data_IF_971847745932
#
_entry.id   IF_971847745932
#
_cell.length_a   1.000
_cell.length_b   1.000
_cell.length_c   1.000
_cell.angle_alpha   90.00
_cell.angle_beta   90.00
_cell.angle_gamma   90.00
#
_symmetry.space_group_name_H-M   'P 1'
#
loop_
_entity.id
_entity.type
_entity.pdbx_description
1 polymer ?
#
# COMPACT_ATOMS: atom_id res chain seq x y z
N UNK A 1 -3.36 18.31 0.08
CA UNK A 1 -4.20 18.26 -0.79
C UNK A 1 -4.37 17.12 -2.52
N UNK A 2 -4.79 16.13 -2.38
CA UNK A 2 -4.33 15.22 -3.17
C UNK A 2 -4.90 14.94 -4.65
N UNK A 3 -4.82 15.35 -5.72
CA UNK A 3 -4.77 15.68 -6.97
C UNK A 3 -4.55 14.40 -8.12
N UNK A 4 -5.57 13.46 -8.45
CA UNK A 4 -5.37 12.86 -9.35
C UNK A 4 -4.93 13.18 -10.54
N UNK A 5 -3.82 13.58 -11.45
CA UNK A 5 -3.72 13.91 -12.39
C UNK A 5 -3.84 12.52 -13.20
N UNK A 6 -3.84 12.73 -14.48
CA UNK A 6 -3.70 11.79 -15.70
C UNK A 6 -2.92 12.95 -16.55
N UNK A 7 -1.23 13.19 -16.78
CA UNK A 7 -0.74 13.73 -17.65
C UNK A 7 -0.53 13.26 -18.78
N UNK A 8 -0.61 13.99 -19.93
CA UNK A 8 -0.73 14.25 -21.07
C UNK A 8 -0.22 15.17 -21.69
N UNK A 9 1.04 15.83 -22.31
CA UNK A 9 1.53 17.30 -22.26
C UNK A 9 1.38 18.12 -23.09
N UNK A 10 1.89 19.33 -22.55
CA UNK A 10 1.90 20.94 -23.13
C UNK A 10 0.93 21.77 -23.07
N UNK A 11 1.11 23.27 -23.04
CA UNK A 11 0.74 23.77 -21.57
C UNK A 11 -0.44 25.22 -22.01
N UNK A 12 -1.41 24.69 -22.00
CA UNK A 12 -2.51 26.35 -21.92
C UNK A 12 -3.89 25.52 -21.53
N UNK A 13 -4.47 25.88 -20.58
CA UNK A 13 -5.79 25.95 -19.89
C UNK A 13 -5.87 24.23 -19.69
N UNK A 14 -6.08 23.87 -18.37
CA UNK A 14 -6.71 22.28 -18.26
C UNK A 14 -7.68 22.54 -17.32
N UNK A 15 -9.34 21.80 -17.67
CA UNK A 15 -10.70 22.36 -17.13
C UNK A 15 -10.75 20.43 -16.26
N UNK A 16 -11.27 19.98 -15.45
CA UNK A 16 -11.10 19.28 -14.38
C UNK A 16 -12.51 18.50 -14.63
N UNK A 17 -12.83 17.54 -15.34
CA UNK A 17 -14.14 16.99 -15.74
C UNK A 17 -14.60 16.15 -14.23
N UNK A 18 -13.84 15.18 -13.43
CA UNK A 18 -14.03 14.76 -12.09
C UNK A 18 -12.85 14.90 -11.04
N UNK A 19 -13.48 16.24 -10.48
CA UNK A 19 -12.27 16.23 -9.50
C UNK A 19 -13.13 16.06 -7.63
N UNK A 20 -13.23 15.51 -7.75
CA UNK A 20 -12.92 14.54 -6.34
C UNK A 20 -12.09 15.13 -5.18
N UNK A 21 -11.89 16.44 -5.15
CA UNK A 21 -11.26 16.88 -4.02
C UNK A 21 -11.41 16.20 -2.70
N UNK A 22 -10.74 14.89 -2.40
CA UNK A 22 -11.06 14.48 -1.04
C UNK A 22 -10.10 14.75 0.28
N UNK A 23 -10.55 15.64 1.26
CA UNK A 23 -9.75 15.42 2.27
C UNK A 23 -8.92 13.53 2.20
N UNK A 24 -7.61 13.76 3.49
CA UNK A 24 -7.28 13.09 3.29
C UNK A 24 -7.63 11.18 3.86
N UNK A 25 -9.10 11.32 4.47
CA UNK A 25 -9.60 10.77 5.05
C UNK A 25 -11.04 9.92 4.02
N UNK A 26 -11.12 10.83 2.99
CA UNK A 26 -11.89 10.71 2.00
C UNK A 26 -13.51 11.23 1.71
N UNK A 27 -13.63 12.49 2.97
CA UNK A 27 -14.95 13.28 2.68
C UNK A 27 -14.33 14.33 1.47
N UNK A 28 -15.61 14.21 1.01
CA UNK A 28 -15.61 15.12 -0.54
C UNK A 28 -15.61 16.87 -0.07
N UNK A 29 -14.63 17.34 -0.41
CA UNK A 29 -14.41 18.57 -0.33
C UNK A 29 -15.03 19.54 -1.16
N UNK A 30 -16.41 20.21 -0.33
CA UNK A 30 -17.56 20.74 -0.61
C UNK A 30 -17.21 21.73 -1.78
N UNK A 31 -18.45 21.65 -2.94
CA UNK A 31 -18.18 22.56 -3.88
C UNK A 31 -16.98 22.18 -4.44
N UNK A 32 -16.36 21.04 -4.31
CA UNK A 32 -14.84 20.38 -5.53
C UNK A 32 -14.80 18.79 -5.35
N UNK A 33 -16.58 18.56 -5.77
CA UNK A 33 -16.10 17.41 -6.06
C UNK A 33 -17.74 17.51 -7.38
N UNK A 34 -17.76 16.23 -7.97
CA UNK A 34 -18.78 16.59 -8.97
C UNK A 34 -18.57 15.20 -9.90
N UNK A 35 -20.20 14.24 -9.80
CA UNK A 35 -20.30 12.92 -10.35
C UNK A 35 -21.48 12.92 -10.70
N UNK A 36 -21.94 12.05 -11.65
CA UNK A 36 -23.49 11.81 -11.92
C UNK A 36 -23.61 11.17 -11.14
N UNK A 37 -25.07 10.75 -11.10
CA UNK A 37 -25.49 10.15 -9.91
C UNK A 37 -25.46 8.80 -9.93
N UNK A 38 -25.32 8.07 -11.20
CA UNK A 38 -25.36 7.01 -11.30
C UNK A 38 -24.11 6.17 -11.03
N UNK A 39 -22.88 7.26 -10.55
CA UNK A 39 -21.47 6.87 -9.92
C UNK A 39 -21.55 6.37 -8.92
N UNK A 40 -21.35 5.03 -8.46
CA UNK A 40 -21.45 4.21 -7.14
C UNK A 40 -20.10 4.03 -6.66
N UNK A 41 -19.24 4.94 -6.98
CA UNK A 41 -17.78 4.65 -6.50
C UNK A 41 -17.11 5.79 -6.10
N UNK A 42 -16.07 5.68 -5.15
CA UNK A 42 -15.70 6.98 -5.05
C UNK A 42 -14.25 6.90 -4.00
N UNK A 43 -13.93 6.84 -2.63
CA UNK A 43 -12.81 6.96 -2.34
C UNK A 43 -12.20 5.53 -2.17
N UNK A 44 -10.76 5.44 -2.23
CA UNK A 44 -10.03 4.01 -2.54
C UNK A 44 -10.97 2.91 -3.53
N UNK A 45 -11.60 3.28 -4.54
CA UNK A 45 -12.26 2.80 -5.49
C UNK A 45 -13.01 2.28 -4.93
N UNK A 46 -14.20 2.47 -3.54
CA UNK A 46 -15.01 1.91 -2.99
C UNK A 46 -16.36 2.30 -3.23
N UNK A 47 -17.47 1.36 -3.30
CA UNK A 47 -18.97 1.75 -3.48
C UNK A 47 -19.09 2.30 -2.78
N UNK A 48 -19.69 3.53 -3.20
CA UNK A 48 -20.71 4.83 -2.34
C UNK A 48 -21.87 4.52 -1.96
N UNK A 49 -22.16 4.24 -0.96
CA UNK A 49 -23.54 4.16 -0.78
C UNK A 49 -23.83 5.57 -0.14
N UNK A 50 -25.00 6.16 -0.70
CA UNK A 50 -25.56 7.69 -0.40
C UNK A 50 -26.30 7.45 0.17
N UNK A 51 -27.47 5.88 0.44
CA UNK A 51 -28.86 6.26 1.01
C UNK A 51 -28.72 6.29 2.43
N UNK A 52 -27.46 5.74 3.18
CA UNK A 52 -26.97 6.03 4.48
C UNK A 52 -27.08 7.21 5.48
N UNK A 53 -25.77 7.73 4.58
CA UNK A 53 -25.12 9.03 5.34
C UNK A 53 -25.11 10.28 4.53
N UNK A 54 -25.88 9.92 3.37
CA UNK A 54 -25.75 11.22 2.31
C UNK A 54 -24.78 11.38 1.27
N UNK A 55 -24.77 12.37 0.19
CA UNK A 55 -23.71 12.17 -0.93
C UNK A 55 -22.37 11.50 -0.17
N UNK A 56 -21.63 10.92 -0.65
CA UNK A 56 -20.24 10.72 -0.33
C UNK A 56 -19.71 10.26 1.19
N UNK A 57 -20.73 10.12 1.64
CA UNK A 57 -20.79 9.84 3.57
C UNK A 57 -20.71 8.31 3.55
N UNK A 58 -20.51 7.55 2.77
CA UNK A 58 -20.42 6.21 3.13
C UNK A 58 -20.17 5.57 2.08
N UNK A 59 -19.12 4.42 2.89
CA UNK A 59 -18.55 3.80 1.57
C UNK A 59 -18.44 1.99 2.16
N UNK A 60 -18.54 1.55 1.10
CA UNK A 60 -18.58 -0.04 1.39
C UNK A 60 -17.37 -0.53 0.66
N UNK A 61 -16.20 -1.30 2.01
CA UNK A 61 -15.66 -1.36 1.79
C UNK A 61 -15.56 -3.26 1.79
N UNK A 62 -16.58 -4.03 2.22
CA UNK A 62 -16.70 -5.26 2.20
C UNK A 62 -16.82 -6.03 3.87
N UNK A 63 -16.50 -5.97 4.46
CA UNK A 63 -16.53 -6.05 5.93
C UNK A 63 -16.93 -5.27 6.57
N UNK A 64 -16.65 -3.96 6.28
CA UNK A 64 -17.11 -3.42 6.89
C UNK A 64 -17.58 -1.98 6.11
N UNK A 65 -18.45 -0.86 6.36
CA UNK A 65 -18.71 0.10 6.10
C UNK A 65 -18.18 1.53 6.59
N UNK A 66 -17.56 2.03 6.18
CA UNK A 66 -17.19 3.33 6.24
C UNK A 66 -17.50 4.73 6.51
N UNK A 67 -17.17 5.47 6.95
CA UNK A 67 -17.63 7.07 7.13
C UNK A 67 -16.48 8.21 7.03
N UNK A 68 -16.49 8.72 5.92
CA UNK A 68 -14.92 9.77 5.58
C UNK A 68 -15.45 10.89 6.17
N UNK A 69 -16.37 11.42 6.64
CA UNK A 69 -16.18 12.69 7.59
C UNK A 69 -15.88 12.50 8.87
N UNK A 70 -16.24 11.02 9.87
CA UNK A 70 -15.45 11.56 10.99
C UNK A 70 -13.96 10.25 10.99
N UNK A 71 -13.82 9.73 9.45
CA UNK A 71 -12.29 8.83 9.17
C UNK A 71 -12.21 7.63 10.38
N UNK A 72 -13.82 7.10 10.52
CA UNK A 72 -13.62 6.10 10.96
C UNK A 72 -14.39 5.00 10.57
N UNK A 73 -14.27 3.73 10.69
CA UNK A 73 -15.55 2.89 10.73
C UNK A 73 -17.04 2.67 11.32
N UNK A 74 -18.12 2.06 10.45
CA UNK A 74 -19.46 2.09 11.44
C UNK A 74 -18.80 0.91 12.46
N UNK A 75 -18.23 -0.09 12.34
CA UNK A 75 -18.36 -1.53 12.72
C UNK A 75 -16.88 -1.16 13.57
N UNK A 76 -17.01 -2.21 14.60
CA UNK A 76 -15.52 -2.52 15.47
C UNK A 76 -14.78 -4.33 14.39
N UNK A 77 -13.00 -3.01 14.38
CA UNK A 77 -13.01 -4.15 13.16
C UNK A 77 -12.45 -5.54 14.48
N UNK A 78 -12.62 -6.71 13.46
CA UNK A 78 -12.21 -8.29 13.85
C UNK A 78 -10.91 -8.27 13.97
N UNK A 79 -10.49 -8.00 13.20
CA UNK A 79 -9.07 -7.82 13.53
C UNK A 79 -8.55 -7.18 14.78
N UNK A 80 -9.02 -6.14 15.54
CA UNK A 80 -8.41 -5.15 16.88
C UNK A 80 -7.51 -5.60 17.61
N UNK A 81 -7.26 -7.06 17.58
CA UNK A 81 -6.34 -7.69 18.56
C UNK A 81 -5.23 -7.70 17.93
N UNK A 82 -4.71 -7.22 16.73
CA UNK A 82 -3.45 -7.49 16.30
C UNK A 82 -3.17 -5.74 16.19
N UNK A 83 -3.75 -5.38 16.34
CA UNK A 83 -3.47 -3.79 16.93
C UNK A 83 -4.33 -2.81 18.18
N UNK A 84 -3.99 -3.88 19.71
CA UNK A 84 -4.39 -3.39 20.53
C UNK A 84 -4.26 -2.24 21.30
N UNK A 85 -3.68 -1.52 21.00
CA UNK A 85 -2.59 0.22 20.96
C UNK A 85 -4.40 1.52 20.05
N UNK A 86 -4.80 0.75 19.08
CA UNK A 86 -5.22 1.56 18.37
C UNK A 86 -6.92 1.29 18.67
N UNK A 87 -7.92 2.60 18.13
CA UNK A 87 -9.00 2.40 18.22
C UNK A 87 -9.62 1.34 17.44
N UNK A 88 -10.33 0.45 17.75
CA UNK A 88 -10.77 -0.65 16.88
C UNK A 88 -12.20 0.47 15.73
N UNK A 89 -12.32 1.33 15.73
CA UNK A 89 -12.82 1.94 14.82
C UNK A 89 -11.97 2.84 13.80
N UNK A 90 -10.32 3.03 13.73
CA UNK A 90 -9.67 3.67 13.10
C UNK A 90 -9.81 3.30 10.98
N UNK A 91 -9.68 4.31 10.72
CA UNK A 91 -9.15 4.15 9.25
C UNK A 91 -7.69 4.43 9.09
N UNK A 92 -6.63 3.52 8.12
CA UNK A 92 -5.86 4.05 7.54
C UNK A 92 -4.75 3.94 8.49
N UNK A 93 -5.09 3.40 10.11
CA UNK A 93 -4.02 3.86 11.31
C UNK A 93 -4.15 5.67 10.88
N UNK A 94 -4.74 6.16 11.12
CA UNK A 94 -5.04 7.41 10.58
C UNK A 94 -3.92 8.36 10.00
N UNK A 95 -3.14 7.71 8.81
CA UNK A 95 -2.70 8.00 7.80
C UNK A 95 -3.76 7.31 6.45
N UNK A 96 -4.24 7.55 6.09
CA UNK A 96 -5.40 7.07 4.74
C UNK A 96 -4.47 7.57 4.15
N UNK A 97 -3.35 8.50 3.56
CA UNK A 97 -2.33 8.75 2.29
C UNK A 97 -2.13 7.72 2.13
N UNK A 98 -0.88 7.03 3.35
CA UNK A 98 -0.17 5.91 3.03
C UNK A 98 -0.82 4.20 2.89
N UNK A 99 -1.94 4.47 3.63
CA UNK A 99 -1.98 3.01 4.24
C UNK A 99 -4.06 2.98 3.23
N UNK A 100 -4.09 1.78 2.90
CA UNK A 100 -4.79 1.24 2.18
C UNK A 100 -5.77 -0.23 3.16
N UNK A 101 -6.80 0.16 3.10
CA UNK A 101 -8.04 -0.78 4.02
C UNK A 101 -8.32 -1.57 2.51
N UNK A 102 -8.05 -2.69 1.64
CA UNK A 102 -8.96 -3.08 0.71
C UNK A 102 -10.11 -3.50 0.91
N UNK A 103 -10.47 -4.44 1.94
CA UNK A 103 -11.51 -5.11 1.95
C UNK A 103 -12.52 -4.65 3.69
N UNK A 104 -11.42 -3.95 4.48
CA UNK A 104 -12.34 -3.34 5.52
C UNK A 104 -11.81 -4.20 6.51
N UNK A 105 -10.77 -4.56 6.26
CA UNK A 105 -10.33 -5.40 8.12
C UNK A 105 -8.96 -5.05 8.35
N UNK A 106 -8.11 -4.86 7.36
CA UNK A 106 -6.97 -4.76 7.45
C UNK A 106 -5.99 -3.70 6.89
N UNK A 107 -5.02 -2.45 7.32
CA UNK A 107 -4.27 -1.87 6.34
C UNK A 107 -3.47 -2.06 5.67
N UNK A 108 -3.12 -2.34 4.63
CA UNK A 108 -2.10 -2.46 3.15
C UNK A 108 -0.77 -1.69 3.22
N UNK A 109 0.69 -1.58 3.08
CA UNK A 109 1.27 -1.12 2.60
C UNK A 109 2.44 -2.45 1.54
N UNK A 110 3.70 -1.89 1.17
CA UNK A 110 4.33 -2.70 0.29
C UNK A 110 4.73 -3.68 0.44
N UNK A 111 4.94 -3.88 1.73
CA UNK A 111 5.04 -5.29 1.97
C UNK A 111 4.77 -6.58 2.32
N UNK A 112 3.53 -5.83 2.22
CA UNK A 112 2.12 -6.37 2.57
C UNK A 112 1.57 -7.45 1.32
N UNK A 113 1.88 -6.70 0.44
CA UNK A 113 1.12 -7.13 -1.32
C UNK A 113 2.66 -8.25 -1.72
N UNK A 114 3.36 -7.75 -1.66
CA UNK A 114 4.62 -9.04 -2.20
C UNK A 114 4.41 -10.08 -1.24
N UNK A 115 4.55 -10.41 0.19
CA UNK A 115 4.34 -11.20 1.07
C UNK A 115 2.71 -11.99 0.89
N UNK A 116 1.68 -11.55 0.62
CA UNK A 116 1.10 -12.07 0.63
C UNK A 116 0.88 -12.56 -0.80
N UNK A 117 0.95 -11.84 -2.09
CA UNK A 117 0.79 -12.58 -3.23
C UNK A 117 2.21 -13.81 -3.27
N UNK A 118 3.12 -13.66 -2.67
CA UNK A 118 4.55 -15.00 -2.87
C UNK A 118 3.91 -16.22 -1.68
N UNK A 119 3.04 -15.56 -0.56
CA UNK A 119 1.99 -16.75 -0.01
C UNK A 119 1.53 -17.57 -0.77
N UNK A 120 0.26 -16.90 -1.89
CA UNK A 120 -0.40 -17.53 -3.27
C UNK A 120 0.81 -18.31 -4.09
N UNK A 121 1.38 -17.50 -4.44
CA UNK A 121 2.50 -18.05 -5.29
C UNK A 121 3.12 -19.58 -5.01
N UNK A 122 3.39 -19.25 -3.67
CA UNK A 122 3.45 -21.46 -3.25
C UNK A 122 2.59 -22.00 -2.44
N UNK A 123 1.70 -21.40 -2.77
CA UNK A 123 0.53 -22.31 -2.82
C UNK A 123 -0.15 -22.51 -1.53
N UNK A 124 -0.02 -21.45 -0.24
CA UNK A 124 -0.85 -21.34 0.64
C UNK A 124 -2.32 -21.10 0.45
N UNK A 125 -3.35 -21.29 1.21
CA UNK A 125 -4.66 -20.84 0.94
C UNK A 125 -4.40 -19.32 1.57
N UNK A 126 -5.75 -18.82 1.07
CA UNK A 126 -5.88 -16.93 1.30
C UNK A 126 -5.48 -16.59 2.70
N UNK A 127 -6.46 -17.57 3.11
CA UNK A 127 -6.50 -16.57 4.93
C UNK A 127 -5.05 -16.76 5.50
N UNK A 128 -4.44 -17.85 5.21
CA UNK A 128 -2.62 -18.19 5.57
C UNK A 128 -2.19 -17.09 4.83
N UNK A 129 -1.82 -17.00 3.71
CA UNK A 129 -0.81 -15.85 3.10
C UNK A 129 -1.53 -14.59 3.47
N UNK A 130 -2.52 -14.08 3.91
CA UNK A 130 -3.26 -12.78 4.02
C UNK A 130 -2.75 -12.67 5.75
N UNK A 131 -2.66 -13.65 6.43
CA UNK A 131 -2.01 -13.87 8.26
C UNK A 131 -0.32 -13.36 7.67
N UNK A 132 0.13 -14.32 6.61
CA UNK A 132 1.83 -13.78 7.08
C UNK A 132 2.06 -12.24 6.68
N UNK A 133 1.10 -11.89 5.57
CA UNK A 133 1.33 -10.28 4.81
C UNK A 133 0.89 -9.68 6.08
N UNK A 134 -0.30 -9.36 6.77
CA UNK A 134 -0.61 -8.93 8.00
C UNK A 134 0.98 -8.86 8.86
N UNK A 135 1.51 -9.53 9.20
CA UNK A 135 2.66 -9.85 10.24
C UNK A 135 4.09 -8.98 9.64
N UNK A 136 3.68 -9.47 8.15
CA UNK A 136 5.07 -8.24 7.49
C UNK A 136 4.82 -6.88 7.72
N UNK A 137 3.72 -6.03 8.15
CA UNK A 137 3.17 -5.43 8.15
C UNK A 137 3.16 -4.67 9.45
N UNK A 138 3.00 -5.28 10.35
CA UNK A 138 2.44 -5.25 11.70
C UNK A 138 3.58 -4.08 12.70
N UNK A 139 4.91 -3.80 12.43
CA UNK A 139 5.57 -3.00 12.57
C UNK A 139 5.34 -1.53 12.41
N UNK A 140 5.26 -1.39 11.25
CA UNK A 140 4.98 0.27 10.52
C UNK A 140 3.55 0.15 10.81
N UNK A 141 3.01 -0.39 11.47
CA UNK A 141 1.65 0.11 12.17
C UNK A 141 1.66 0.70 13.78
N UNK A 142 2.76 -0.14 14.26
CA UNK A 142 2.44 0.30 15.67
C UNK A 142 3.30 1.57 16.24
N UNK A 143 2.41 2.41 17.43
CA UNK A 143 2.40 3.62 18.03
C UNK A 143 3.00 3.68 19.11
N UNK A 144 3.52 2.29 19.67
CA UNK A 144 3.69 2.65 20.97
C UNK A 144 5.14 2.56 21.15
N UNK A 145 5.87 3.01 22.33
CA UNK A 145 7.16 2.63 22.68
C UNK A 145 7.83 1.74 22.98
N UNK A 146 9.44 1.94 23.36
CA UNK A 146 9.97 0.34 23.63
C UNK A 146 9.69 -0.64 24.79
N UNK A 147 9.08 0.58 25.39
CA UNK A 147 8.82 0.18 26.83
C UNK A 147 7.27 -0.43 27.14
N UNK A 148 6.23 -0.51 25.87
CA UNK A 148 4.78 -1.05 25.71
C UNK A 148 3.89 0.08 25.79
N UNK A 149 4.55 1.45 26.34
CA UNK A 149 3.65 2.34 26.58
C UNK A 149 2.68 3.18 24.94
N UNK A 150 1.39 3.69 25.32
CA UNK A 150 1.02 4.26 24.63
C UNK A 150 1.91 5.46 24.78
N UNK A 151 2.00 5.76 23.52
CA UNK A 151 2.25 7.57 23.59
C UNK A 151 1.56 7.82 22.48
N UNK A 152 0.67 8.19 22.93
CA UNK A 152 -0.56 9.88 22.58
C UNK A 152 0.28 10.74 22.80
N UNK A 153 1.46 11.02 22.08
CA UNK A 153 2.41 11.94 22.49
C UNK A 153 2.06 13.47 22.53
N UNK A 154 2.23 14.02 23.45
CA UNK A 154 1.72 14.71 24.19
C UNK A 154 2.05 16.68 23.46
N UNK A 155 2.85 16.39 21.92
CA UNK A 155 3.42 17.52 21.05
C UNK A 155 2.24 17.44 20.38
N UNK A 156 1.04 16.84 19.89
CA UNK A 156 0.02 17.46 19.65
C UNK A 156 -0.41 19.00 19.91
N UNK A 157 0.30 19.62 20.68
CA UNK A 157 0.19 21.16 21.75
C UNK A 157 1.31 22.06 20.76
N UNK A 158 2.47 21.40 20.18
CA UNK A 158 3.38 21.89 19.66
C UNK A 158 4.14 21.13 18.54
N UNK A 159 3.36 20.99 17.23
CA UNK A 159 4.29 20.34 15.99
C UNK A 159 3.44 20.80 14.84
N UNK A 160 3.16 21.73 14.19
CA UNK A 160 1.95 21.87 12.81
C UNK A 160 2.47 21.78 11.76
N UNK A 161 2.88 20.68 11.15
CA UNK A 161 2.70 20.45 9.86
C UNK A 161 3.31 19.02 9.40
N UNK A 162 4.36 18.33 10.23
CA UNK A 162 5.13 17.10 9.70
C UNK A 162 4.52 16.19 10.21
N UNK A 163 4.22 16.26 11.44
CA UNK A 163 3.79 14.99 11.86
C UNK A 163 2.12 14.13 11.36
N UNK A 164 1.27 15.51 10.63
CA UNK A 164 -0.33 14.98 10.11
C UNK A 164 0.38 14.69 8.55
N UNK A 165 1.79 14.57 8.18
CA UNK A 165 2.33 14.23 6.70
C UNK A 165 2.56 12.93 6.70
N UNK A 166 3.14 12.46 7.47
CA UNK A 166 4.14 11.74 7.54
C UNK A 166 4.15 10.26 8.42
N UNK A 167 2.82 10.52 9.16
CA UNK A 167 2.40 9.07 10.75
C UNK A 167 3.51 8.44 10.76
N UNK A 168 4.68 8.94 11.75
CA UNK A 168 6.22 8.00 11.84
C UNK A 168 5.84 6.96 12.68
N UNK A 169 5.04 7.03 13.29
CA UNK A 169 4.83 5.17 13.99
C UNK A 169 6.34 5.11 15.37
N UNK A 170 6.44 4.01 14.70
CA UNK A 170 7.66 3.53 15.31
C UNK A 170 9.06 4.19 14.72
N UNK A 171 8.55 4.63 13.64
CA UNK A 171 10.01 5.19 12.77
C UNK A 171 10.88 6.72 13.40
N UNK A 172 9.55 7.33 14.74
CA UNK A 172 9.75 8.29 15.33
C UNK A 172 11.02 7.78 16.71
N UNK A 173 10.82 6.22 16.98
CA UNK A 173 11.51 6.00 18.58
C UNK A 173 12.82 4.95 17.78
N UNK A 174 14.19 5.88 18.25
CA UNK A 174 15.40 5.19 18.41
C UNK A 174 15.32 3.43 18.43
N UNK A 175 14.86 3.30 19.39
CA UNK A 175 15.09 1.81 20.29
C UNK A 175 14.52 0.69 18.98
N UNK A 176 12.98 1.54 18.51
CA UNK A 176 12.19 0.70 17.69
C UNK A 176 13.16 0.71 16.07
N UNK A 177 13.01 1.54 15.97
CA UNK A 177 13.74 1.85 14.61
C UNK A 177 15.32 0.73 14.42
N UNK A 178 15.70 0.30 15.52
CA UNK A 178 17.39 -0.38 15.19
C UNK A 178 16.36 -2.13 15.74
N UNK A 179 15.48 -2.09 16.63
CA UNK A 179 14.65 -3.42 16.78
C UNK A 179 13.92 -4.14 15.91
N UNK A 180 12.70 -3.18 15.50
CA UNK A 180 11.44 -3.81 14.63
C UNK A 180 11.76 -3.53 13.00
N UNK A 181 12.73 -2.15 12.68
CA UNK A 181 12.67 -1.96 11.38
C UNK A 181 14.53 -2.39 10.99
N UNK A 182 15.02 -2.61 11.85
CA UNK A 182 16.77 -3.47 11.68
C UNK A 182 17.43 -1.93 11.24
N UNK A 183 17.33 -0.91 11.58
CA UNK A 183 17.77 0.63 10.79
C UNK A 183 19.33 0.55 11.88
N UNK A 184 20.47 -0.30 11.78
CA UNK A 184 21.55 -0.57 12.90
C UNK A 184 22.73 0.16 12.20
N UNK A 185 22.53 0.72 11.14
CA UNK A 185 24.05 0.83 10.48
C UNK A 185 25.29 0.31 10.49
N UNK A 186 24.43 -1.58 11.07
CA UNK A 186 25.62 -2.27 10.76
C UNK A 186 25.23 -3.26 9.85
N UNK A 187 25.69 -4.45 9.55
CA UNK A 187 25.88 -5.28 8.08
C UNK A 187 24.41 -5.65 8.15
N UNK A 188 23.99 -6.09 7.04
CA UNK A 188 22.60 -6.32 6.61
C UNK A 188 22.22 -7.76 6.89
N UNK A 189 23.44 -8.35 6.53
CA UNK A 189 23.90 -10.00 6.72
C UNK A 189 22.91 -10.20 8.40
N UNK A 190 23.74 -9.62 9.12
CA UNK A 190 23.22 -9.94 11.04
C UNK A 190 21.50 -9.30 11.07
N UNK A 191 21.03 -8.52 10.26
CA UNK A 191 20.00 -8.08 10.92
C UNK A 191 19.01 -8.87 10.18
N UNK A 192 19.47 -9.46 8.63
CA UNK A 192 18.41 -10.24 7.64
C UNK A 192 18.22 -11.75 8.68
N UNK A 193 19.97 -12.54 8.94
CA UNK A 193 19.74 -13.46 9.71
C UNK A 193 19.01 -14.10 10.82
N UNK A 194 19.12 -12.70 11.84
CA UNK A 194 18.43 -12.70 12.88
C UNK A 194 16.66 -12.45 13.02
N UNK A 195 16.50 -11.64 12.11
CA UNK A 195 15.25 -11.75 11.38
C UNK A 195 14.57 -13.47 11.31
N UNK A 196 15.38 -13.76 9.78
CA UNK A 196 14.83 -15.00 9.85
C UNK A 196 14.89 -16.42 10.96
N UNK A 197 15.98 -16.49 11.68
CA UNK A 197 15.98 -17.66 12.84
C UNK A 197 14.55 -17.31 13.47
N UNK A 198 14.22 -15.94 13.78
CA UNK A 198 13.27 -15.30 14.77
C UNK A 198 11.62 -16.01 13.25
N UNK A 199 11.47 -15.77 13.00
CA UNK A 199 10.60 -15.99 12.26
C UNK A 199 10.25 -17.85 11.90
N UNK A 200 11.57 -18.49 12.28
CA UNK A 200 11.51 -20.10 11.69
C UNK A 200 11.13 -20.32 13.95
N UNK A 201 11.39 -19.30 14.57
CA UNK A 201 11.17 -19.87 15.64
C UNK A 201 9.88 -19.60 16.21
N UNK A 202 8.97 -18.84 15.57
CA UNK A 202 7.18 -18.58 15.76
C UNK A 202 7.02 -17.13 15.32
N UNK A 203 8.02 -16.49 15.83
CA UNK A 203 7.78 -14.57 15.67
C UNK A 203 7.87 -14.13 14.13
N UNK A 204 6.54 -13.92 14.07
CA UNK A 204 6.16 -14.01 12.52
C UNK A 204 6.40 -12.28 12.54
N UNK A 205 6.20 -11.45 13.41
CA UNK A 205 6.22 -10.26 12.76
C UNK A 205 7.04 -9.41 12.50
N UNK A 206 8.37 -10.68 12.32
CA UNK A 206 9.81 -10.48 11.90
C UNK A 206 10.62 -10.56 10.32
N UNK A 207 8.76 -10.77 9.97
CA UNK A 207 8.75 -10.89 8.22
C UNK A 207 9.05 -9.79 7.98
N UNK A 208 8.28 -8.87 8.52
CA UNK A 208 8.34 -7.52 8.28
C UNK A 208 9.82 -6.55 8.52
N UNK A 209 10.97 -7.28 9.18
CA UNK A 209 12.37 -6.62 9.60
C UNK A 209 13.10 -7.35 8.32
N UNK A 210 12.96 -8.58 7.79
CA UNK A 210 13.12 -9.54 6.59
C UNK A 210 13.22 -8.41 5.05
N UNK A 211 11.49 -7.64 5.35
CA UNK A 211 11.62 -6.94 4.42
C UNK A 211 12.26 -5.88 4.41
N UNK A 212 12.40 -5.01 5.78
CA UNK A 212 13.23 -4.11 6.07
C UNK A 212 14.52 -4.19 5.47
N UNK A 213 15.47 -5.17 5.79
CA UNK A 213 16.43 -5.43 5.76
C UNK A 213 16.91 -5.40 4.27
N UNK A 214 16.18 -5.95 3.36
CA UNK A 214 16.34 -5.37 1.74
C UNK A 214 15.83 -3.94 1.16
N UNK A 215 14.61 -3.32 1.76
CA UNK A 215 14.04 -1.80 1.63
C UNK A 215 15.79 -0.97 2.11
N UNK A 216 15.93 -1.19 3.47
CA UNK A 216 16.56 0.22 4.23
C UNK A 216 18.10 -0.82 4.02
N UNK A 217 18.57 -1.34 3.16
CA UNK A 217 20.31 -0.91 3.24
C UNK A 217 20.74 -0.44 1.26
N UNK A 218 21.73 -0.27 1.49
CA UNK A 218 22.77 0.01 0.55
C UNK A 218 23.89 -0.82 0.47
N UNK A 219 24.10 -0.66 -0.57
CA UNK A 219 25.87 -1.41 -1.04
C UNK A 219 27.06 -0.41 -1.35
N UNK A 220 27.93 -0.34 -0.40
CA UNK A 220 29.65 0.52 -0.50
C UNK A 220 30.33 0.01 -1.95
N UNK A 221 30.91 1.15 -1.92
CA UNK A 221 32.14 0.94 -3.10
C UNK A 221 32.83 -0.51 -3.13
N UNK A 222 33.16 -0.89 -1.26
CA UNK A 222 33.50 -2.27 -1.30
C UNK A 222 32.78 -3.62 -1.22
N UNK A 223 31.80 -3.70 -1.80
CA UNK A 223 30.40 -4.15 -2.17
C UNK A 223 30.08 -5.08 -0.75
N UNK A 224 29.97 -3.99 0.15
CA UNK A 224 29.26 -4.48 1.52
C UNK A 224 28.09 -3.67 1.54
N UNK A 225 26.69 -4.94 2.06
CA UNK A 225 25.46 -4.10 2.32
C UNK A 225 25.69 -3.98 3.63
N UNK A 226 25.47 -2.80 3.88
CA UNK A 226 25.11 -1.76 5.34
C UNK A 226 23.63 -1.78 5.28
N UNK A 227 22.91 -1.33 6.65
CA UNK A 227 21.70 -0.98 6.87
C UNK A 227 22.18 0.59 7.38
N UNK A 228 20.82 1.19 7.17
CA UNK A 228 20.63 2.25 7.23
C UNK A 228 20.98 2.75 8.48
N UNK A 229 21.67 3.96 8.99
CA UNK A 229 21.53 4.70 10.39
C UNK A 229 22.76 4.52 11.18
N UNK A 230 24.04 5.36 10.46
CA UNK A 230 24.93 5.23 10.88
C UNK A 230 25.45 6.48 11.53
N UNK A 231 24.05 7.49 10.73
CA UNK A 231 24.02 9.09 11.61
C UNK A 231 23.03 9.32 12.11
N UNK A 232 22.98 9.88 13.74
CA UNK A 232 21.47 10.77 13.82
C UNK A 232 21.42 11.85 14.92
N UNK A 233 20.42 12.50 13.86
CA UNK A 233 20.44 13.63 13.88
C UNK A 233 19.34 14.32 15.07
N UNK A 234 19.51 15.05 16.01
CA UNK A 234 18.20 15.51 16.57
C UNK A 234 17.54 16.49 15.82
N UNK A 235 16.44 16.25 15.34
CA UNK A 235 15.54 17.29 15.35
C UNK A 235 14.40 17.63 15.88
N UNK A 236 14.22 19.01 16.12
CA UNK A 236 13.41 19.47 17.52
C UNK A 236 12.04 18.73 17.66
N UNK A 237 11.55 18.29 16.66
CA UNK A 237 10.24 17.84 16.66
C UNK A 237 10.12 16.57 15.85
N UNK A 238 11.28 15.99 15.42
CA UNK A 238 11.01 14.29 15.69
C UNK A 238 11.62 13.84 16.39
N UNK A 239 12.65 13.99 17.37
CA UNK A 239 13.34 13.38 18.12
C UNK A 239 14.74 13.29 17.22
N UNK A 240 15.64 12.33 18.24
CA UNK A 240 16.63 11.47 17.21
C UNK A 240 16.05 10.39 16.17
N UNK A 241 16.07 10.99 14.63
CA UNK A 241 16.16 9.90 14.04
C UNK A 241 17.53 9.90 12.77
N UNK A 242 17.67 8.65 12.31
CA UNK A 242 18.85 8.70 11.49
C UNK A 242 18.45 9.71 10.36
N UNK A 243 20.14 10.20 9.95
CA UNK A 243 20.11 11.48 9.22
C UNK A 243 19.78 11.04 7.45
N UNK A 244 20.61 9.84 7.37
CA UNK A 244 20.20 9.33 5.89
C UNK A 244 19.39 8.68 5.46
N UNK A 245 18.20 8.24 6.62
CA UNK A 245 16.41 8.04 6.39
C UNK A 245 15.64 9.66 6.39
N UNK A 246 16.10 10.43 6.82
CA UNK A 246 15.60 11.56 7.36
C UNK A 246 16.02 12.86 5.83
N UNK A 247 17.16 12.82 5.63
CA UNK A 247 17.55 13.51 4.78
C UNK A 247 18.02 13.25 3.12
N UNK A 248 18.60 12.02 2.88
CA UNK A 248 18.88 11.64 1.80
C UNK A 248 17.95 10.77 0.91
N UNK A 249 17.04 10.65 1.38
CA UNK A 249 16.06 10.00 0.52
C UNK A 249 15.16 11.41 -0.57
N UNK A 250 15.73 12.35 -0.94
CA UNK A 250 15.27 13.15 -1.76
C UNK A 250 16.12 13.24 -2.83
N UNK A 251 17.13 12.54 -3.38
CA UNK A 251 18.25 12.38 -4.08
C UNK A 251 17.29 11.38 -5.58
N UNK A 252 17.87 11.62 -6.78
CA UNK A 252 17.31 11.14 -8.04
C UNK A 252 18.04 9.26 -8.05
N UNK A 253 18.79 8.67 -6.66
CA UNK A 253 19.59 7.50 -6.67
C UNK A 253 18.34 6.76 -5.85
N UNK A 254 18.02 7.39 -4.48
CA UNK A 254 17.42 6.78 -3.26
C UNK A 254 15.60 6.33 -3.25
N UNK A 255 15.37 5.36 -3.34
CA UNK A 255 14.24 5.03 -3.28
C UNK A 255 14.41 3.50 -2.25
N UNK A 256 14.51 3.63 -1.31
CA UNK A 256 14.75 2.81 0.09
C UNK A 256 13.38 2.11 0.03
N UNK A 257 12.32 3.02 0.34
CA UNK A 257 10.75 2.93 0.15
C UNK A 257 10.22 2.18 -0.32
N UNK A 258 10.69 2.23 -2.21
CA UNK A 258 10.53 1.79 -3.47
C UNK A 258 11.23 0.60 -3.87
N UNK A 259 11.15 -0.66 -2.95
CA UNK A 259 12.26 -1.50 -3.43
C UNK A 259 11.86 -2.48 -4.68
N UNK A 260 10.84 -1.53 -5.36
CA UNK A 260 10.25 -2.62 -6.57
C UNK A 260 11.12 -1.57 -7.58
N UNK A 261 11.55 -0.53 -7.19
CA UNK A 261 12.54 0.52 -8.53
C UNK A 261 14.14 0.01 -7.93
N UNK A 262 14.63 -1.00 -7.22
CA UNK A 262 15.80 -1.62 -7.00
C UNK A 262 15.72 -2.73 -7.39
N UNK A 263 15.67 -3.67 -8.76
CA UNK A 263 15.55 -4.70 -9.48
C UNK A 263 16.19 -6.12 -8.55
N UNK A 264 17.32 -5.90 -8.25
CA UNK A 264 18.72 -6.77 -7.54
C UNK A 264 17.66 -6.91 -5.92
N UNK A 265 17.65 -5.98 -4.95
CA UNK A 265 17.19 -6.20 -3.89
C UNK A 265 15.64 -6.78 -3.87
N UNK A 266 14.77 -6.35 -4.96
CA UNK A 266 13.62 -6.93 -5.07
C UNK A 266 13.39 -8.24 -4.88
N UNK A 267 14.10 -8.91 -6.28
CA UNK A 267 14.32 -10.27 -6.68
C UNK A 267 14.88 -10.99 -5.31
N UNK A 268 16.40 -10.44 -4.43
CA UNK A 268 16.31 -11.06 -3.55
C UNK A 268 15.67 -11.21 -2.28
N UNK A 269 14.75 -10.17 -2.19
CA UNK A 269 13.87 -10.27 -1.41
C UNK A 269 12.59 -11.31 -1.44
N UNK A 270 12.75 -11.59 -3.04
CA UNK A 270 11.55 -12.69 -3.08
C UNK A 270 12.14 -14.11 -3.40
N UNK A 271 13.48 -14.25 -3.11
CA UNK A 271 14.46 -15.34 -3.06
C UNK A 271 14.32 -15.41 -1.48
N UNK A 272 14.72 -14.65 -0.41
CA UNK A 272 14.73 -14.76 0.79
C UNK A 272 13.47 -15.50 1.73
N UNK A 273 12.50 -14.50 0.90
CA UNK A 273 10.85 -15.44 1.57
C UNK A 273 10.83 -16.51 0.69
N UNK A 274 10.95 -17.18 -0.02
CA UNK A 274 11.06 -18.95 -0.80
C UNK A 274 12.08 -19.57 -0.18
N UNK A 275 12.82 -19.08 0.24
CA UNK A 275 13.88 -20.32 1.16
C UNK A 275 12.94 -19.88 2.49
N UNK A 276 12.89 -18.90 3.02
CA UNK A 276 12.21 -18.78 4.69
C UNK A 276 10.91 -19.98 4.64
N UNK A 277 9.79 -19.55 3.21
CA UNK A 277 8.84 -20.57 3.55
C UNK A 277 9.00 -22.02 3.18
N UNK A 278 10.11 -22.37 2.58
CA UNK A 278 10.15 -23.55 2.34
C UNK A 278 10.80 -24.19 3.38
N UNK A 279 11.58 -23.49 4.38
CA UNK A 279 12.62 -24.12 5.55
C UNK A 279 11.60 -24.84 6.41
N UNK A 280 12.05 -25.98 6.29
CA UNK A 280 11.23 -27.05 7.74
C UNK A 280 11.04 -26.84 9.47
N UNK A 281 11.64 -25.42 9.48
CA UNK A 281 11.54 -25.25 11.08
C UNK A 281 10.00 -24.25 10.74
N UNK A 282 9.58 -23.72 9.75
CA UNK A 282 9.00 -22.37 9.11
C UNK A 282 7.19 -23.07 9.72
N UNK A 283 6.72 -22.22 9.99
CA UNK A 283 5.04 -22.60 11.03
C UNK A 283 4.43 -23.35 9.77
N UNK A 284 4.22 -22.86 8.62
CA UNK A 284 3.42 -22.77 8.08
C UNK A 284 4.11 -23.92 6.25
N UNK A 285 5.17 -24.25 7.02
CA UNK A 285 5.97 -25.25 6.25
C UNK A 285 5.22 -26.31 5.12
N UNK A 286 4.08 -26.96 5.99
CA UNK A 286 4.01 -28.05 5.99
C UNK A 286 2.12 -28.04 4.91
N UNK A 287 2.04 -26.29 4.56
CA UNK A 287 1.31 -25.85 3.74
C UNK A 287 1.36 -25.51 2.23
N UNK A 288 3.24 -25.54 2.29
CA UNK A 288 3.67 -25.10 0.80
C UNK A 288 3.62 -26.16 0.15
N UNK A 289 2.44 -25.84 -1.18
CA UNK A 289 2.50 -26.60 -2.38
C UNK A 289 3.34 -26.33 -3.32
N UNK A 290 4.23 -25.30 -3.63
CA UNK A 290 4.98 -24.92 -4.35
C UNK A 290 6.07 -24.53 -4.18
N UNK A 291 7.15 -25.18 -4.18
CA UNK A 291 8.25 -24.82 -3.06
C UNK A 291 8.72 -24.13 -4.36
N UNK A 292 8.97 -24.38 -5.63
CA UNK A 292 9.57 -23.18 -6.26
C UNK A 292 8.45 -22.50 -7.41
N UNK A 293 7.62 -21.46 -6.71
CA UNK A 293 6.87 -20.42 -7.40
C UNK A 293 7.10 -19.36 -8.48
N UNK A 294 6.36 -19.30 -9.06
CA UNK A 294 6.60 -18.82 -10.63
C UNK A 294 6.66 -16.92 -10.56
N UNK A 295 7.47 -16.19 -10.26
CA UNK A 295 8.06 -14.90 -10.29
C UNK A 295 7.45 -14.05 -11.07
N UNK A 296 6.74 -14.38 -12.24
CA UNK A 296 6.67 -13.67 -13.36
C UNK A 296 5.48 -12.22 -12.53
N UNK A 297 5.19 -12.45 -11.99
CA UNK A 297 4.25 -11.18 -11.63
C UNK A 297 4.99 -10.32 -10.88
N UNK A 298 5.94 -10.87 -10.40
CA UNK A 298 6.91 -9.83 -9.39
C UNK A 298 7.89 -9.01 -10.49
N UNK A 299 8.06 -10.12 -11.26
CA UNK A 299 8.95 -9.21 -12.42
C UNK A 299 8.16 -7.69 -13.33
N UNK A 300 6.80 -8.36 -13.25
CA UNK A 300 6.16 -7.43 -14.14
C UNK A 300 5.92 -6.04 -13.19
N UNK A 301 5.39 -6.44 -11.58
CA UNK A 301 6.00 -5.40 -10.84
C UNK A 301 7.07 -4.15 -10.70
N UNK A 302 8.18 -5.04 -11.05
CA UNK A 302 9.53 -4.24 -11.10
C UNK A 302 9.50 -3.30 -12.63
N UNK A 303 9.35 -3.87 -13.79
CA UNK A 303 9.57 -3.61 -14.89
C UNK A 303 8.52 -2.62 -15.47
N UNK A 304 7.42 -3.10 -15.03
CA UNK A 304 5.73 -2.57 -15.67
C UNK A 304 5.44 -1.54 -14.44
N UNK A 305 5.56 -2.08 -13.21
CA UNK A 305 5.17 -1.01 -12.24
C UNK A 305 5.21 0.31 -12.27
N UNK A 306 4.16 1.14 -12.34
CA UNK A 306 4.01 2.67 -12.03
C UNK A 306 3.73 3.04 -10.57
N UNK A 307 3.12 3.99 -10.09
CA UNK A 307 2.89 3.76 -8.45
C UNK A 307 2.40 2.99 -7.89
N UNK A 308 2.13 2.97 -6.57
CA UNK A 308 2.20 1.73 -5.45
C UNK A 308 0.34 1.56 -5.91
N UNK A 309 -0.49 2.35 -6.54
CA UNK A 309 -1.66 1.87 -6.53
C UNK A 309 -1.84 1.03 -8.21
N UNK A 310 -0.87 1.13 -9.09
CA UNK A 310 -0.80 0.23 -9.92
C UNK A 310 0.15 -1.07 -9.56
N UNK A 311 0.67 -1.18 -8.97
CA UNK A 311 1.49 -2.20 -7.94
C UNK A 311 0.74 -3.25 -7.53
N UNK A 312 0.01 -2.52 -6.09
CA UNK A 312 -1.73 -3.08 -5.36
C UNK A 312 -2.41 -3.85 -6.64
N UNK A 313 -2.81 -2.86 -7.72
CA UNK A 313 -3.90 -3.56 -9.03
C UNK A 313 -3.36 -5.09 -9.33
N UNK A 314 -2.09 -4.86 -9.69
CA UNK A 314 -1.36 -6.04 -10.46
C UNK A 314 -1.20 -7.04 -9.33
N UNK A 315 -1.17 -6.64 -8.14
CA UNK A 315 -0.58 -7.82 -6.82
C UNK A 315 -1.90 -8.25 -6.67
N UNK A 316 -2.64 -7.51 -6.56
CA UNK A 316 -4.55 -8.07 -6.23
C UNK A 316 -4.98 -8.81 -7.19
N UNK A 317 -5.14 -8.47 -8.51
CA UNK A 317 -5.60 -8.94 -9.60
C UNK A 317 -4.57 -10.55 -9.52
N UNK A 318 -3.33 -10.55 -9.38
CA UNK A 318 -2.69 -11.74 -9.51
C UNK A 318 -3.43 -12.87 -8.36
N UNK A 319 -3.31 -12.45 -7.11
CA UNK A 319 -4.17 -12.97 -6.00
C UNK A 319 -5.40 -13.27 -6.09
N UNK A 320 -6.17 -12.32 -7.07
CA UNK A 320 -7.91 -12.29 -7.26
C UNK A 320 -8.01 -14.12 -8.28
N UNK A 321 -6.91 -13.73 -9.08
CA UNK A 321 -6.98 -15.08 -10.23
C UNK A 321 -6.80 -16.40 -10.05
N UNK A 322 -5.65 -16.60 -8.93
CA UNK A 322 -5.31 -17.20 -8.08
C UNK A 322 -6.09 -17.97 -7.58
N UNK A 323 -7.18 -17.03 -6.35
CA UNK A 323 -8.27 -17.56 -5.93
C UNK A 323 -9.35 -17.81 -6.15
N UNK A 324 -9.86 -17.61 -7.68
CA UNK A 324 -10.88 -17.80 -8.38
C UNK A 324 -11.90 -16.90 -9.04
N UNK A 325 -11.23 -15.48 -9.12
CA UNK A 325 -11.51 -14.32 -9.11
C UNK A 325 -11.79 -14.56 -10.78
N UNK A 326 -12.28 -13.61 -11.56
CA UNK A 326 -12.39 -13.60 -13.06
C UNK A 326 -13.03 -12.50 -13.24
N UNK A 327 -13.55 -11.68 -12.50
CA UNK A 327 -13.53 -10.20 -13.38
C UNK A 327 -12.87 -9.05 -12.65
N UNK A 328 -12.64 -8.51 -13.50
CA UNK A 328 -11.26 -7.31 -12.91
C UNK A 328 -11.95 -6.04 -13.61
N UNK A 329 -11.64 -5.18 -12.78
CA UNK A 329 -12.05 -3.54 -13.36
C UNK A 329 -11.27 -2.40 -12.69
N UNK A 330 -10.74 -1.66 -14.21
CA UNK A 330 -10.35 -0.50 -13.63
C UNK A 330 -10.52 0.70 -14.58
N UNK A 331 -9.87 2.03 -14.08
CA UNK A 331 -10.18 3.34 -14.73
C UNK A 331 -9.05 3.52 -15.23
N UNK A 332 -7.66 2.53 -14.60
CA UNK A 332 -6.40 3.35 -14.96
C UNK A 332 -6.13 2.50 -16.93
N UNK A 333 -5.96 2.85 -17.89
CA UNK A 333 -5.53 1.69 -18.81
C UNK A 333 -3.96 1.57 -18.95
N UNK A 334 -3.46 1.76 -18.15
CA UNK A 334 -1.88 1.50 -17.56
C UNK A 334 -1.71 -0.04 -16.73
N UNK A 335 -2.85 0.29 -16.53
CA UNK A 335 -3.24 -0.96 -15.02
C UNK A 335 -4.11 -2.35 -15.66
N UNK A 336 -4.71 -2.11 -16.53
CA UNK A 336 -5.21 -3.13 -17.47
C UNK A 336 -3.96 -3.69 -18.66
N UNK A 337 -3.20 -3.14 -18.91
CA UNK A 337 -2.27 -3.03 -19.81
C UNK A 337 -1.24 -4.15 -19.52
N UNK A 338 -0.98 -3.70 -18.08
CA UNK A 338 -0.07 -4.14 -16.98
C UNK A 338 -0.77 -5.89 -16.93
N UNK A 339 -1.95 -6.17 -16.24
CA UNK A 339 -3.10 -7.48 -16.20
C UNK A 339 -3.02 -8.39 -17.59
N UNK A 340 -3.21 -7.27 -18.41
CA UNK A 340 -3.15 -8.25 -19.86
C UNK A 340 -1.64 -8.59 -20.57
N UNK A 341 -0.59 -8.53 -19.89
CA UNK A 341 1.07 -8.49 -20.09
C UNK A 341 0.56 -10.19 -19.54
N UNK A 342 0.55 -9.76 -18.23
CA UNK A 342 0.96 -11.21 -17.40
C UNK A 342 -0.02 -12.66 -18.03
N UNK A 343 -1.45 -12.22 -18.09
CA UNK A 343 -2.31 -13.44 -18.68
C UNK A 343 -2.01 -13.87 -19.67
N UNK A 344 -1.27 -12.96 -21.12
CA UNK A 344 -0.86 -13.37 -22.44
C UNK A 344 0.25 -14.40 -21.91
N UNK A 345 1.56 -13.74 -20.82
CA UNK A 345 2.75 -14.16 -20.29
C UNK A 345 2.39 -15.67 -19.92
N UNK A 346 1.28 -15.95 -19.51
CA UNK A 346 0.30 -17.07 -18.95
C UNK A 346 -0.47 -18.24 -20.17
N UNK A 347 -0.43 -17.54 -20.90
CA UNK A 347 -1.31 -18.20 -22.20
C UNK A 347 -3.01 -18.33 -21.48
N UNK A 348 -2.96 -17.38 -20.57
CA UNK A 348 -4.82 -17.03 -20.32
C UNK A 348 -5.50 -16.55 -21.23
N UNK A 349 -6.56 -16.85 -21.26
CA UNK A 349 -7.78 -16.39 -22.36
C UNK A 349 -8.45 -15.44 -21.39
N UNK A 350 -9.18 -14.45 -22.43
CA UNK A 350 -9.67 -13.26 -21.74
C UNK A 350 -10.67 -12.86 -22.52
N UNK A 351 -11.47 -11.46 -22.24
CA UNK A 351 -12.33 -10.59 -22.71
C UNK A 351 -11.63 -9.45 -22.26
N UNK A 352 -11.95 -8.31 -23.19
CA UNK A 352 -12.11 -6.66 -22.45
C UNK A 352 -13.07 -6.19 -22.99
N UNK A 353 -13.90 -5.50 -22.25
CA UNK A 353 -14.94 -4.80 -22.97
C UNK A 353 -14.61 -3.27 -21.96
N UNK A 354 -15.18 -2.24 -22.82
CA UNK A 354 -14.99 -0.84 -22.25
C UNK A 354 -16.33 -0.02 -22.35
N UNK A 355 -16.28 0.78 -21.22
CA UNK A 355 -17.35 1.41 -21.13
C UNK A 355 -17.19 2.86 -21.02
N UNK A 356 -17.21 3.74 -22.59
CA UNK A 356 -17.03 5.05 -22.27
C UNK A 356 -18.25 5.79 -21.29
N UNK A 357 -18.41 6.84 -20.67
CA UNK A 357 -19.45 7.19 -20.11
C UNK A 357 -18.51 9.05 -20.05
N UNK A 358 -19.64 9.70 -21.44
CA UNK A 358 -19.33 11.41 -21.06
C UNK A 358 -19.95 12.14 -19.78
N UNK A 359 -18.91 12.96 -19.54
CA UNK A 359 -18.75 13.44 -18.16
C UNK A 359 -19.25 14.87 -18.62
N UNK A 360 -20.58 15.60 -18.57
CA UNK A 360 -19.98 17.15 -19.05
C UNK A 360 -19.62 17.97 -17.69
N UNK A 361 -19.12 18.74 -18.36
CA UNK A 361 -18.32 20.14 -17.20
C UNK A 361 -18.39 21.33 -17.63
N UNK A 362 -19.79 21.98 -17.01
CA UNK A 362 -20.58 23.25 -17.54
C UNK A 362 -21.20 23.67 -15.82
N UNK A 363 -20.64 24.16 -15.09
CA UNK A 363 -21.59 25.53 -14.47
C UNK A 363 -21.29 26.60 -15.09
N UNK A 364 -23.04 26.84 -15.07
CA UNK A 364 -23.30 28.17 -16.10
C UNK A 364 -23.08 29.52 -15.03
N UNK A 365 -21.51 29.65 -15.22
CA UNK A 365 -21.54 31.03 -15.10
C UNK A 365 -21.78 32.27 -15.37
N UNK A 366 -22.69 33.35 -15.79
CA UNK A 366 -23.24 34.08 -16.41
C UNK A 366 -22.75 34.98 -17.77
N UNK A 367 -21.49 33.82 -18.59
CA UNK A 367 -20.57 34.52 -19.33
C UNK A 367 -20.56 33.40 -20.13
N UNK A 368 -20.83 33.41 -21.43
CA UNK A 368 -21.36 32.10 -22.71
C UNK A 368 -20.12 31.15 -23.23
N UNK A 369 -19.80 30.26 -21.99
CA UNK A 369 -18.89 29.43 -22.49
C UNK A 369 -19.50 27.88 -23.11
N UNK A 370 -19.34 27.29 -23.90
CA UNK A 370 -19.75 26.45 -24.43
C UNK A 370 -19.89 25.24 -23.53
N UNK A 371 -20.56 24.37 -23.12
CA UNK A 371 -20.26 23.00 -22.39
C UNK A 371 -18.72 22.18 -23.26
N UNK A 372 -17.72 21.85 -22.54
CA UNK A 372 -17.08 20.98 -22.62
C UNK A 372 -17.38 19.32 -22.09
N UNK A 373 -16.99 18.58 -22.78
CA UNK A 373 -17.46 16.77 -22.17
C UNK A 373 -16.13 16.01 -22.25
N UNK A 374 -15.72 15.12 -21.06
CA UNK A 374 -14.70 14.42 -20.83
C UNK A 374 -15.22 12.69 -21.35
N UNK A 375 -14.83 11.98 -21.68
CA UNK A 375 -14.65 10.33 -21.47
C UNK A 375 -14.05 9.68 -20.61
N UNK A 376 -14.96 9.52 -19.32
CA UNK A 376 -14.06 8.97 -18.89
C UNK A 376 -14.61 7.24 -19.31
N UNK A 377 -13.46 6.25 -19.29
CA UNK A 377 -12.84 5.06 -19.77
C UNK A 377 -13.00 4.02 -18.41
N UNK A 378 -13.85 3.14 -18.44
CA UNK A 378 -13.54 1.98 -17.82
C UNK A 378 -13.61 0.62 -18.58
N UNK A 379 -12.30 0.04 -17.88
CA UNK A 379 -12.24 -1.39 -18.24
C UNK A 379 -12.63 -2.44 -17.14
N UNK A 380 -13.41 -3.77 -18.54
CA UNK A 380 -14.04 -4.31 -17.34
C UNK A 380 -12.91 -5.56 -18.21
N UNK A 381 -12.22 -6.69 -17.35
CA UNK A 381 -11.82 -7.91 -18.39
C UNK A 381 -12.14 -9.12 -17.46
N UNK A 382 -12.56 -10.34 -18.26
CA UNK A 382 -13.36 -11.14 -17.69
C UNK A 382 -12.50 -12.21 -18.66
N UNK A 383 -12.02 -13.50 -17.78
CA UNK A 383 -11.22 -14.66 -17.69
C UNK A 383 -12.17 -15.55 -18.19
N UNK A 384 -11.62 -15.91 -19.44
CA UNK A 384 -12.42 -16.98 -20.48
C UNK A 384 -12.38 -18.24 -19.40
N UNK A 385 -13.19 -19.40 -19.72
CA UNK A 385 -13.13 -20.51 -18.93
C UNK A 385 -12.78 -21.64 -19.72
#
# INVERSE_FOLDING_TARGET
MFRNYFQVGNPYDYCVFKSFYHYPFGMLVPNRHEASESYRYGFNGKEKDDELKGEGNSFDFGDRMYDPRTGRWFAVDKMRMAAPDWSPYRFGFDNPIRYKDSDGNWEEDGHFWTVYAMGIAMGLNKATARSLAIHAEYYDHHVVDANNKMKLHKSHGNSPLLTSLFGLGTWADKSLQKSWHGLTGGKQSDVLNKAQENVLSGDLNQLHTIGDSWAHSYVDDNENRTMWGKTTRGLPFLGRITLEHAFEGEGEHDKADNIADRPYEYKMYQYTLIQLFNNKKFKYNKHITNSKPDLAIFDLVQKNGGDKASNIFLLESYIGLKTGVRKFTTESKHNIDNLTMYLNQKGIKYTISTTKREVGTGVSTSIGMSPTTQTVTTYKLEIKK
#
